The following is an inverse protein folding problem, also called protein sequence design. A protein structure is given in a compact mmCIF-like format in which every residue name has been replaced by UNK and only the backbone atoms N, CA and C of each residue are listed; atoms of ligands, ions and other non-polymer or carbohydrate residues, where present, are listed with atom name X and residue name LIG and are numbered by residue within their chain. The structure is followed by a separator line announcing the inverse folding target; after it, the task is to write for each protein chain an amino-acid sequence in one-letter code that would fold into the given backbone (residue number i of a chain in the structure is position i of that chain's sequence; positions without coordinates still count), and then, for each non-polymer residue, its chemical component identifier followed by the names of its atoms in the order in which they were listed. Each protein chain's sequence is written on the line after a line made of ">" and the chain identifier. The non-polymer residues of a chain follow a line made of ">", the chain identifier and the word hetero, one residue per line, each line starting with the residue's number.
data_IF_686684743236
#
_entry.id   IF_686684743236
#
_cell.length_a   1.000
_cell.length_b   1.000
_cell.length_c   1.000
_cell.angle_alpha   90.00
_cell.angle_beta   90.00
_cell.angle_gamma   90.00
#
_symmetry.space_group_name_H-M   'P 1'
#
loop_
_entity.id
_entity.type
_entity.pdbx_description
1 polymer ?
#
# COMPACT_ATOMS: atom_id res chain seq x y z
N UNK A 1 -2.03 -7.49 7.87
CA UNK A 1 -0.66 -6.80 6.97
C UNK A 1 -0.99 -6.36 5.35
N UNK A 2 -1.22 -5.48 5.32
CA UNK A 2 -1.57 -4.77 3.99
C UNK A 2 -0.42 -5.94 2.44
N UNK A 3 0.14 -6.38 2.80
CA UNK A 3 0.94 -7.11 1.68
C UNK A 3 0.56 -8.57 1.96
N UNK A 4 0.10 -9.34 3.33
CA UNK A 4 -0.67 -10.42 2.74
C UNK A 4 -1.56 -10.56 2.27
N UNK A 5 -2.71 -9.41 2.55
CA UNK A 5 -4.23 -9.31 1.73
C UNK A 5 -4.70 -9.46 3.21
N UNK A 6 -4.41 -9.85 4.74
CA UNK A 6 -4.58 -9.44 5.65
C UNK A 6 -5.21 -8.06 5.77
N UNK A 7 -5.95 -7.56 6.01
CA UNK A 7 -6.31 -5.88 5.66
C UNK A 7 -7.85 -5.74 6.02
N UNK A 8 -8.67 -4.81 6.54
CA UNK A 8 -9.85 -4.29 6.69
C UNK A 8 -10.24 -4.05 4.67
N UNK A 9 -9.43 -4.68 4.04
CA UNK A 9 -9.96 -4.09 2.83
C UNK A 9 -11.33 -5.22 2.00
N UNK A 10 -11.72 -4.50 1.02
CA UNK A 10 -13.12 -5.08 0.33
C UNK A 10 -12.88 -6.18 -0.23
N UNK A 11 -12.04 -6.21 -1.03
CA UNK A 11 -11.50 -7.45 -1.54
C UNK A 11 -11.37 -8.37 -1.31
N UNK A 12 -10.00 -8.09 0.25
CA UNK A 12 -10.38 -9.42 1.05
C UNK A 12 -11.83 -10.14 1.87
N UNK A 13 -12.19 -8.81 2.40
CA UNK A 13 -13.22 -9.24 2.98
C UNK A 13 -14.31 -10.34 2.21
N UNK A 14 -14.64 -10.12 1.39
CA UNK A 14 -15.45 -10.55 0.32
C UNK A 14 -14.86 -11.67 -0.16
N UNK A 15 -13.70 -11.89 -0.16
CA UNK A 15 -12.84 -13.42 -0.61
C UNK A 15 -13.13 -14.54 0.59
N UNK A 16 -13.11 -13.85 2.02
CA UNK A 16 -13.64 -14.61 3.50
C UNK A 16 -15.40 -14.22 3.51
N UNK A 17 -15.93 -13.74 2.77
CA UNK A 17 -17.80 -13.63 2.80
C UNK A 17 -18.22 -12.76 4.04
N UNK A 18 -17.31 -11.62 4.52
CA UNK A 18 -17.81 -10.97 5.25
C UNK A 18 -18.26 -9.60 5.01
N UNK A 19 -17.83 -9.21 3.16
CA UNK A 19 -18.61 -8.21 3.04
C UNK A 19 -19.27 -9.08 1.52
N UNK A 20 -20.53 -8.49 1.28
CA UNK A 20 -21.19 -9.33 -0.15
C UNK A 20 -20.11 -8.65 -1.70
N UNK A 21 -19.36 -7.45 -1.57
CA UNK A 21 -19.13 -7.13 -2.55
C UNK A 21 -17.38 -6.63 -2.28
N UNK A 22 -16.63 -6.94 -3.46
CA UNK A 22 -14.85 -6.55 -3.34
C UNK A 22 -15.34 -4.69 -3.75
N UNK A 23 -15.97 -4.47 -3.97
CA UNK A 23 -16.21 -2.45 -4.65
C UNK A 23 -16.04 -1.44 -3.37
N UNK A 24 -14.95 -0.58 -3.67
CA UNK A 24 -14.45 0.36 -2.97
C UNK A 24 -16.11 1.12 -3.03
N UNK A 25 -15.92 2.08 -1.82
CA UNK A 25 -17.23 2.91 -1.57
C UNK A 25 -16.40 4.34 -2.34
N UNK A 26 -15.72 4.13 -3.06
CA UNK A 26 -15.44 5.62 -3.83
C UNK A 26 -15.99 5.44 -5.48
N UNK A 27 -16.60 3.74 -5.28
CA UNK A 27 -17.35 3.24 -6.57
C UNK A 27 -16.66 3.22 -8.05
N UNK A 28 -15.06 3.39 -7.68
CA UNK A 28 -14.20 3.38 -9.33
C UNK A 28 -13.70 2.54 -9.30
N UNK A 29 -13.75 1.52 -8.36
CA UNK A 29 -12.88 0.22 -8.80
C UNK A 29 -13.24 -0.89 -7.34
N UNK A 30 -12.58 -2.38 -7.44
CA UNK A 30 -12.41 -2.77 -6.78
C UNK A 30 -11.79 -2.39 -5.53
N UNK A 31 -11.75 -2.63 -4.20
CA UNK A 31 -11.19 -2.24 -2.96
C UNK A 31 -9.68 -3.09 -2.84
N UNK A 32 -8.81 -3.41 -4.06
CA UNK A 32 -7.80 -3.93 -3.53
C UNK A 32 -6.39 -2.88 -2.99
N UNK A 33 -4.95 -3.14 -2.56
CA UNK A 33 -3.98 -3.09 -1.89
C UNK A 33 -4.07 -1.58 -3.00
N UNK A 34 -3.57 -1.54 -4.45
CA UNK A 34 -3.29 -0.98 -5.56
C UNK A 34 -4.03 0.84 -5.55
N UNK A 35 -5.41 -0.02 -5.66
CA UNK A 35 -6.51 0.75 -5.37
C UNK A 35 -6.53 1.53 -4.30
N UNK A 36 -6.74 0.85 -3.45
CA UNK A 36 -6.44 1.51 -1.76
C UNK A 36 -5.55 2.79 -1.68
N UNK A 37 -3.90 2.47 -1.58
CA UNK A 37 -3.10 2.97 -1.79
C UNK A 37 -2.92 4.49 -2.56
N UNK A 38 -3.10 4.01 -4.02
CA UNK A 38 -2.73 4.90 -4.69
C UNK A 38 -3.65 5.52 -6.00
N UNK A 39 -4.91 5.22 -5.63
CA UNK A 39 -6.19 5.65 -6.63
C UNK A 39 -7.56 6.16 -6.08
N UNK A 40 -7.62 5.50 -5.01
CA UNK A 40 -8.80 5.60 -4.11
C UNK A 40 -9.40 7.46 -3.63
N UNK A 41 -10.08 7.71 -4.33
CA UNK A 41 -10.13 9.44 -4.38
C UNK A 41 -10.33 10.17 -2.76
N UNK A 42 -11.12 8.95 -1.91
CA UNK A 42 -11.82 9.33 -0.92
C UNK A 42 -10.20 9.60 0.05
N UNK A 43 -9.24 8.95 0.22
CA UNK A 43 -8.52 9.84 0.61
C UNK A 43 -7.08 10.36 0.23
N UNK A 44 -7.38 11.21 -1.13
CA UNK A 44 -6.69 11.54 -1.76
C UNK A 44 -5.51 12.68 -1.07
N UNK A 45 -6.35 13.40 0.07
CA UNK A 45 -5.74 14.28 0.75
C UNK A 45 -4.93 13.56 1.97
N UNK A 46 -4.81 12.16 1.52
CA UNK A 46 -4.06 11.73 2.41
C UNK A 46 -2.38 11.62 1.75
N UNK A 47 -2.51 11.53 0.30
CA UNK A 47 -1.42 10.93 -0.35
C UNK A 47 -0.10 12.19 -0.31
N UNK A 48 -0.64 13.24 -0.06
CA UNK A 48 1.06 14.33 0.05
C UNK A 48 2.22 13.74 0.66
N UNK A 49 2.06 13.25 2.08
CA UNK A 49 2.83 12.20 2.59
C UNK A 49 3.21 11.59 2.09
N UNK A 50 2.62 10.52 1.01
CA UNK A 50 3.05 9.20 0.66
C UNK A 50 4.11 9.84 -0.44
N UNK A 51 3.98 10.68 -1.41
CA UNK A 51 4.46 11.18 -2.47
C UNK A 51 5.80 11.89 -2.07
N UNK A 52 5.50 12.61 -1.33
CA UNK A 52 6.82 13.18 -0.82
C UNK A 52 7.64 12.37 -0.04
N UNK A 53 7.69 11.33 0.91
CA UNK A 53 8.44 9.88 1.02
C UNK A 53 8.93 9.55 0.01
N UNK A 54 7.66 8.44 -1.33
CA UNK A 54 8.05 7.95 -1.70
C UNK A 54 8.88 8.48 -3.51
N UNK A 55 8.90 9.83 -3.73
CA UNK A 55 9.64 10.49 -4.89
C UNK A 55 9.63 9.70 -5.75
N UNK A 56 10.52 9.44 -6.35
CA UNK A 56 10.30 8.86 -7.49
C UNK A 56 9.85 7.41 -7.22
N UNK A 57 9.92 6.45 -6.25
CA UNK A 57 9.32 5.65 -6.18
C UNK A 57 7.82 5.95 -6.07
N UNK A 58 7.18 6.27 -5.91
CA UNK A 58 5.58 6.81 -5.26
C UNK A 58 4.69 6.03 -6.70
N UNK A 59 4.35 5.06 -6.32
CA UNK A 59 3.38 4.36 -7.24
C UNK A 59 3.51 2.82 -7.39
N UNK A 60 5.17 3.02 -7.02
CA UNK A 60 5.57 1.16 -6.96
C UNK A 60 5.00 0.50 -5.67
N UNK A 61 4.09 -0.31 -5.86
CA UNK A 61 3.54 -0.86 -4.71
C UNK A 61 4.08 -1.80 -3.63
N UNK A 62 5.40 -2.29 -4.38
CA UNK A 62 6.40 -3.10 -3.73
C UNK A 62 7.36 -2.28 -2.81
N UNK A 63 7.75 -1.26 -3.26
CA UNK A 63 9.19 0.04 -2.74
C UNK A 63 7.87 0.30 -1.19
N UNK A 64 6.33 0.51 -1.56
CA UNK A 64 5.87 1.22 -0.50
C UNK A 64 5.42 0.23 0.34
N UNK A 65 5.04 -0.79 0.30
CA UNK A 65 4.85 -1.93 1.12
C UNK A 65 6.06 -2.61 1.90
N UNK A 66 7.43 -2.20 1.51
CA UNK A 66 8.68 -2.41 1.92
C UNK A 66 9.28 -3.69 1.56
N UNK A 67 8.88 -4.11 -0.14
CA UNK A 67 9.39 -4.88 -0.59
C UNK A 67 10.02 -4.46 -1.72
N UNK A 68 11.22 -5.71 -2.60
CA UNK A 68 12.28 -5.04 -3.10
C UNK A 68 11.30 -4.57 -4.69
N UNK A 69 11.73 -3.22 -5.33
CA UNK A 69 11.13 -2.46 -6.38
C UNK A 69 10.99 -3.93 -7.40
N UNK A 70 10.25 -4.27 -8.80
CA UNK A 70 10.01 -4.91 -9.75
C UNK A 70 10.17 -4.18 -10.70
N UNK A 71 10.80 -2.92 -10.78
CA UNK A 71 11.30 -1.74 -11.56
C UNK A 71 12.88 -2.10 -12.49
N UNK A 72 13.00 -2.08 -13.50
CA UNK A 72 13.63 -2.31 -14.09
C UNK A 72 14.69 -1.06 -14.93
N UNK A 73 15.35 -0.56 -14.60
CA UNK A 73 16.20 1.01 -14.83
C UNK A 73 16.06 0.34 -16.84
N UNK A 74 16.24 1.43 -17.54
CA UNK A 74 16.52 0.86 -18.72
C UNK A 74 17.94 0.38 -19.24
N UNK A 75 18.67 0.26 -18.16
CA UNK A 75 20.16 -0.02 -18.22
C UNK A 75 20.04 -1.57 -17.82
N UNK A 76 18.82 -2.37 -17.22
CA UNK A 76 18.81 -3.39 -16.64
C UNK A 76 19.31 -3.51 -15.10
N UNK A 77 19.82 -2.48 -14.22
CA UNK A 77 20.03 -2.01 -12.83
C UNK A 77 18.36 -2.03 -12.54
N UNK A 78 18.79 -2.83 -11.16
CA UNK A 78 17.60 -2.19 -10.14
C UNK A 78 17.68 -1.01 -9.65
N UNK A 79 16.78 0.13 -9.31
CA UNK A 79 16.58 1.09 -8.22
C UNK A 79 17.12 0.87 -6.82
N UNK A 80 16.57 -0.19 -6.71
CA UNK A 80 16.82 -0.76 -5.32
C UNK A 80 18.70 -1.60 -4.97
N UNK A 81 19.40 -0.98 -5.80
CA UNK A 81 20.58 -2.30 -6.22
C UNK A 81 21.24 -3.33 -5.73
N UNK A 82 21.95 -3.78 -5.63
CA UNK A 82 22.43 -5.21 -5.15
C UNK A 82 21.61 -5.87 -4.03
N UNK A 83 21.22 -7.20 -4.54
CA UNK A 83 20.07 -7.70 -3.69
C UNK A 83 20.50 -8.05 -2.17
N UNK A 84 21.90 -8.82 -2.28
CA UNK A 84 22.58 -8.99 -0.76
C UNK A 84 22.95 -7.43 0.11
N UNK A 85 22.38 -6.31 -0.55
CA UNK A 85 22.56 -4.65 0.75
C UNK A 85 21.03 -4.03 0.80
N UNK A 86 20.62 -4.60 -0.17
CA UNK A 86 18.69 -4.39 -0.46
C UNK A 86 18.33 -4.13 1.19
N UNK A 87 17.95 -2.95 1.82
CA UNK A 87 17.19 -2.88 3.13
C UNK A 87 15.75 -1.89 2.70
N UNK A 88 14.59 -2.47 3.10
CA UNK A 88 13.49 -1.58 3.08
C UNK A 88 13.48 -0.24 3.27
N UNK A 89 12.64 0.69 3.00
CA UNK A 89 12.71 2.36 3.61
C UNK A 89 12.13 2.11 4.64
N UNK A 90 12.44 1.77 5.82
CA UNK A 90 11.52 2.30 7.12
C UNK A 90 10.52 3.26 6.99
N UNK A 91 10.97 4.58 6.41
CA UNK A 91 10.27 6.25 6.50
C UNK A 91 8.55 5.29 5.91
N UNK A 92 9.36 5.31 4.49
CA UNK A 92 8.12 4.75 3.48
C UNK A 92 6.99 3.82 3.98
N UNK A 93 7.71 2.80 4.85
CA UNK A 93 6.74 1.79 5.28
C UNK A 93 6.08 2.37 6.49
N UNK A 94 6.40 3.44 7.63
CA UNK A 94 5.71 3.99 8.17
C UNK A 94 4.57 4.61 7.93
N UNK A 95 5.00 5.94 6.58
CA UNK A 95 4.10 6.19 6.05
C UNK A 95 2.69 5.27 5.97
N UNK A 96 3.30 4.66 4.94
CA UNK A 96 1.75 3.87 4.39
C UNK A 96 0.99 3.35 5.53
N UNK A 97 1.79 2.75 6.48
CA UNK A 97 1.24 2.31 7.93
C UNK A 97 0.57 3.47 8.90
N UNK A 98 1.12 4.77 8.70
CA UNK A 98 -0.13 6.03 9.33
C UNK A 98 -0.99 6.20 8.23
N UNK A 99 -0.90 6.30 7.05
CA UNK A 99 -1.99 6.21 5.63
C UNK A 99 -2.89 5.44 6.01
N UNK A 100 -2.72 4.46 6.43
CA UNK A 100 -3.51 3.22 7.07
C UNK A 100 -4.43 3.07 8.08
N UNK A 101 -3.95 3.81 9.31
CA UNK A 101 -4.70 3.95 10.34
C UNK A 101 -5.34 5.38 10.39
N UNK A 102 -5.39 6.12 9.42
CA UNK A 102 -6.18 7.23 9.32
C UNK A 102 -7.26 6.87 8.64
N UNK A 103 -7.45 5.99 7.73
CA UNK A 103 -8.45 5.73 6.93
C UNK A 103 -9.13 3.99 7.40
N UNK A 104 -8.70 4.07 9.42
CA UNK A 104 -9.05 2.71 9.85
C UNK A 104 -9.57 1.33 8.95
N UNK A 105 -8.17 1.55 7.91
CA UNK A 105 -8.41 0.22 7.42
C UNK A 105 -7.63 -1.24 7.65
N UNK A 106 -6.37 -0.44 8.82
CA UNK A 106 -5.47 -1.00 9.72
C UNK A 106 -6.55 -1.16 11.48
N UNK A 107 -6.98 -2.17 11.92
CA UNK A 107 -7.18 -1.65 12.85
C UNK A 107 -6.09 -1.57 13.92
N UNK A 108 -6.02 -0.74 14.98
CA UNK A 108 -5.08 -0.83 16.05
C UNK A 108 -5.80 -1.98 16.87
N UNK A 109 -4.23 -2.78 16.73
CA UNK A 109 -3.97 -4.31 17.48
C UNK A 109 -4.57 -3.17 19.15
N UNK A 110 -5.55 -2.77 19.49
CA UNK A 110 -5.56 -2.40 20.90
C UNK A 110 -5.89 -4.23 21.26
N UNK A 111 -4.61 -4.55 22.24
CA UNK A 111 -4.99 -5.71 23.25
C UNK A 111 -6.22 -5.48 24.35
N UNK A 112 -7.11 -6.39 23.66
CA UNK A 112 -8.51 -6.77 25.12
C UNK A 112 -7.42 -7.78 25.74
#
# INVERSE_FOLDING_TARGET
>A
QLRTSHSKLRSFLAIIGAEESDMCGCGQAKEDTRHFLLHCQRYQHLYEDMIREGKEHYGDLSYMLGGRSSYINPNRSSPDGLIEKWKPNVTMVRTVIKYALKTERLGSQSGD
#
